data_IF_952536504475
#
_entry.id   IF_952536504475
#
_cell.length_a   1.000
_cell.length_b   1.000
_cell.length_c   1.000
_cell.angle_alpha   90.00
_cell.angle_beta   90.00
_cell.angle_gamma   90.00
#
_symmetry.space_group_name_H-M   'P 1'
#
loop_
_entity.id
_entity.type
_entity.pdbx_description
1 polymer ?
#
# COMPACT_ATOMS: atom_id res chain seq x y z
N UNK A 1 1.73 10.04 33.32
CA UNK A 1 1.07 10.14 31.70
C UNK A 1 -0.61 9.67 32.29
N UNK A 2 -1.50 10.93 31.87
CA UNK A 2 -2.90 10.40 32.12
C UNK A 2 -3.49 8.70 31.13
N UNK A 3 -4.31 8.08 31.78
CA UNK A 3 -5.06 7.33 30.32
C UNK A 3 -5.23 7.63 29.48
N UNK A 4 -5.38 9.02 29.44
CA UNK A 4 -6.54 9.81 28.12
C UNK A 4 -5.40 10.29 27.28
N UNK A 5 -4.04 10.64 27.55
CA UNK A 5 -3.02 10.81 26.88
C UNK A 5 -2.65 9.11 26.71
N UNK A 6 -2.12 8.60 26.78
CA UNK A 6 -2.09 7.10 26.11
C UNK A 6 -2.69 6.51 25.13
N UNK A 7 -4.22 6.90 25.40
CA UNK A 7 -5.21 6.81 24.50
C UNK A 7 -5.03 7.05 22.90
N UNK A 8 -4.62 8.70 22.97
CA UNK A 8 -4.56 9.36 22.16
C UNK A 8 -3.38 9.62 21.56
N UNK A 9 -2.06 9.33 21.88
CA UNK A 9 -1.09 8.43 21.08
C UNK A 9 -1.29 7.34 20.61
N UNK A 10 -1.88 6.38 21.19
CA UNK A 10 -2.11 4.86 20.67
C UNK A 10 -3.35 5.34 19.09
N UNK A 11 -3.68 5.84 19.23
CA UNK A 11 -4.76 6.58 18.54
C UNK A 11 -3.86 6.98 16.96
N UNK A 12 -3.03 7.99 17.54
CA UNK A 12 -2.11 8.31 16.66
C UNK A 12 -1.63 7.84 15.81
N UNK A 13 -0.87 7.14 16.48
CA UNK A 13 -0.02 6.12 16.40
C UNK A 13 -0.67 4.52 15.32
N UNK A 14 -1.89 4.88 15.39
CA UNK A 14 -2.35 3.24 14.93
C UNK A 14 -1.51 2.89 13.58
N UNK A 15 -2.14 1.49 13.57
CA UNK A 15 -1.84 0.75 11.98
C UNK A 15 -0.27 0.62 11.94
N UNK A 16 0.79 1.49 12.75
CA UNK A 16 1.76 1.42 12.18
C UNK A 16 2.56 0.04 12.69
N UNK A 17 1.86 -0.60 13.25
CA UNK A 17 2.80 -2.26 14.03
C UNK A 17 3.53 -1.25 14.93
N UNK A 18 3.92 -0.82 15.95
CA UNK A 18 4.35 -0.44 16.89
C UNK A 18 4.32 -1.02 18.34
N UNK A 19 4.85 -0.90 19.65
CA UNK A 19 5.10 -2.22 20.95
C UNK A 19 5.18 -0.96 21.84
N UNK A 20 4.01 -0.64 22.34
CA UNK A 20 4.41 0.43 23.59
C UNK A 20 4.83 -0.12 25.01
N UNK A 21 5.84 0.82 25.29
CA UNK A 21 6.17 0.42 27.21
C UNK A 21 5.77 1.36 27.87
N UNK A 22 5.36 1.41 29.31
CA UNK A 22 5.66 2.27 30.03
C UNK A 22 6.94 1.89 31.02
N UNK A 23 7.55 2.98 30.98
CA UNK A 23 8.90 3.45 31.90
C UNK A 23 8.29 3.53 33.60
N UNK A 24 8.63 2.69 34.13
CA UNK A 24 8.59 3.04 35.80
C UNK A 24 9.72 2.76 36.75
N UNK A 25 9.82 3.52 37.54
CA UNK A 25 11.07 3.15 38.65
C UNK A 25 11.12 1.70 39.17
N UNK A 26 12.07 1.02 39.17
CA UNK A 26 12.23 -0.23 40.02
C UNK A 26 12.32 0.07 41.75
N UNK A 27 11.76 -0.61 42.13
CA UNK A 27 11.50 -0.42 44.01
C UNK A 27 13.05 -0.30 44.38
N UNK A 28 13.27 0.49 45.28
CA UNK A 28 14.56 0.39 45.78
C UNK A 28 15.95 0.87 44.65
N UNK A 29 15.82 1.23 43.50
CA UNK A 29 16.70 1.41 42.99
C UNK A 29 16.73 2.47 42.31
N UNK A 30 17.74 3.17 41.24
CA UNK A 30 17.23 4.38 40.62
C UNK A 30 17.36 3.42 38.78
N UNK A 31 17.47 2.59 39.01
CA UNK A 31 16.98 1.91 37.51
C UNK A 31 15.90 2.11 37.20
N UNK A 32 15.14 2.36 36.15
CA UNK A 32 13.57 2.54 35.37
C UNK A 32 13.78 0.73 34.52
N UNK A 33 13.02 0.66 34.60
CA UNK A 33 11.94 -0.31 33.51
C UNK A 33 10.88 -0.44 32.62
N UNK A 34 10.84 -0.93 31.78
CA UNK A 34 10.10 -0.81 30.81
C UNK A 34 9.30 -1.80 30.68
N UNK A 35 7.79 -1.52 30.98
CA UNK A 35 7.08 -2.22 31.08
C UNK A 35 5.58 -2.46 29.82
N UNK A 36 5.85 -3.68 29.05
CA UNK A 36 5.14 -3.54 28.00
C UNK A 36 3.34 -3.40 28.66
N UNK A 37 3.14 -2.53 27.24
CA UNK A 37 1.17 -2.29 27.01
C UNK A 37 0.70 -2.85 25.82
N UNK A 38 -0.29 -3.37 26.18
CA UNK A 38 -1.06 -3.52 25.22
C UNK A 38 -1.66 -2.54 23.81
N UNK A 39 -1.56 -2.61 23.18
CA UNK A 39 -1.98 -1.47 21.82
C UNK A 39 -3.70 -1.68 22.03
N UNK A 40 -4.41 -1.04 22.25
CA UNK A 40 -6.10 -0.83 22.32
C UNK A 40 -6.00 -0.75 20.81
N UNK A 41 -5.49 -0.47 19.94
CA UNK A 41 -5.93 -0.34 18.40
C UNK A 41 -5.39 -1.41 17.85
N UNK A 42 -5.12 -2.18 17.78
CA UNK A 42 -4.18 -3.62 17.42
C UNK A 42 -4.66 -4.55 16.13
N UNK A 43 -6.37 -3.73 15.92
CA UNK A 43 -6.78 -4.27 14.76
C UNK A 43 -7.37 -2.97 13.60
N UNK A 44 -6.69 -2.08 13.99
CA UNK A 44 -6.58 -1.01 13.29
C UNK A 44 -6.01 -1.35 11.53
N UNK A 45 -6.86 -0.74 10.94
CA UNK A 45 -5.90 -1.00 9.95
C UNK A 45 -4.45 -0.46 9.20
N UNK A 46 -3.94 -0.74 8.93
CA UNK A 46 -2.69 -0.61 8.59
C UNK A 46 -2.67 1.07 8.13
N UNK A 47 -1.19 1.93 8.77
CA UNK A 47 -1.26 3.33 8.60
C UNK A 47 -1.18 3.41 7.05
N UNK A 48 -1.95 4.53 6.74
CA UNK A 48 -2.08 4.82 5.29
C UNK A 48 -2.45 3.92 4.41
N UNK A 49 -3.29 2.85 4.72
CA UNK A 49 -4.40 2.41 4.22
C UNK A 49 -5.60 2.89 3.37
N UNK A 50 -5.55 2.78 2.30
CA UNK A 50 -6.50 3.29 1.67
C UNK A 50 -6.85 2.66 -0.07
N UNK A 51 -7.78 2.12 -0.45
CA UNK A 51 -8.44 1.67 -1.70
C UNK A 51 -8.61 2.52 -2.72
N UNK A 52 -8.08 3.42 -3.24
CA UNK A 52 -8.50 4.34 -4.26
C UNK A 52 -9.71 4.03 -5.47
N UNK A 53 -10.10 4.94 -6.17
CA UNK A 53 -11.26 4.40 -6.80
C UNK A 53 -10.22 4.11 -7.91
N UNK A 54 -10.74 3.41 -9.22
CA UNK A 54 -10.25 3.35 -10.96
C UNK A 54 -11.17 3.51 -11.70
N UNK A 55 -10.90 4.58 -13.09
CA UNK A 55 -11.34 4.94 -13.47
C UNK A 55 -12.29 3.44 -14.86
N UNK A 56 -13.24 3.48 -15.12
CA UNK A 56 -14.00 3.00 -15.51
C UNK A 56 -13.51 1.94 -16.61
N UNK A 57 -12.72 3.16 -17.64
CA UNK A 57 -11.76 2.66 -18.78
C UNK A 57 -10.44 2.31 -18.55
N UNK A 58 -9.98 2.27 -17.34
CA UNK A 58 -8.92 2.76 -16.95
C UNK A 58 -7.55 0.78 -17.16
N UNK A 59 -8.46 -0.42 -17.78
CA UNK A 59 -7.36 -0.81 -18.58
C UNK A 59 -8.26 -1.38 -20.10
N UNK A 60 -7.53 -0.86 -20.69
CA UNK A 60 -8.11 -0.68 -22.42
C UNK A 60 -8.16 -2.28 -22.86
N UNK A 61 -9.45 -2.39 -23.43
CA UNK A 61 -9.64 -3.84 -23.85
C UNK A 61 -8.79 -4.21 -25.11
N UNK A 62 -8.24 -3.42 -26.10
CA UNK A 62 -7.43 -3.95 -26.85
C UNK A 62 -5.82 -4.19 -26.35
N UNK A 63 -5.16 -3.75 -24.73
CA UNK A 63 -3.93 -4.41 -24.14
C UNK A 63 -4.69 -5.90 -23.72
N UNK A 64 -5.89 -6.17 -23.44
CA UNK A 64 -6.61 -7.51 -23.44
C UNK A 64 -6.45 -8.79 -24.66
N UNK A 65 -7.05 -8.08 -25.20
CA UNK A 65 -7.34 -8.86 -26.91
C UNK A 65 -5.51 -9.03 -27.90
N UNK A 66 -4.66 -7.97 -27.19
CA UNK A 66 -3.54 -7.54 -28.02
C UNK A 66 -2.52 -8.75 -27.93
N UNK A 67 -1.08 -8.45 -28.49
CA UNK A 67 -0.13 -9.06 -28.50
C UNK A 67 0.44 -9.50 -26.91
N UNK A 68 -0.38 -9.04 -26.04
CA UNK A 68 0.81 -9.25 -24.78
C UNK A 68 -1.11 -10.23 -23.66
N UNK A 69 -1.81 -10.59 -24.67
CA UNK A 69 -2.77 -11.08 -23.83
C UNK A 69 -2.90 -12.63 -23.29
N UNK A 70 -1.84 -12.96 -23.39
CA UNK A 70 -0.93 -14.30 -22.21
C UNK A 70 -0.60 -13.91 -20.84
N UNK A 71 -0.46 -12.03 -20.69
CA UNK A 71 -0.12 -11.28 -19.82
C UNK A 71 -1.18 -10.18 -19.10
N UNK A 72 -2.39 -10.40 -19.90
CA UNK A 72 -3.30 -9.38 -19.67
C UNK A 72 -4.13 -9.02 -18.22
N UNK A 73 -4.27 -10.30 -17.05
CA UNK A 73 -4.41 -10.67 -15.64
C UNK A 73 -3.60 -9.75 -15.06
N UNK A 74 -2.47 -9.52 -15.77
CA UNK A 74 -1.09 -8.65 -14.79
C UNK A 74 -1.44 -7.08 -14.69
N UNK A 75 -2.29 -6.39 -15.50
CA UNK A 75 -3.37 -5.36 -16.07
C UNK A 75 -3.88 -5.16 -14.51
N UNK A 76 -4.67 -6.18 -14.45
CA UNK A 76 -5.83 -6.28 -13.05
C UNK A 76 -4.92 -5.71 -11.68
N UNK A 77 -4.01 -6.89 -11.41
CA UNK A 77 -2.97 -7.01 -10.97
C UNK A 77 -2.25 -5.56 -10.31
N UNK A 78 -1.76 -5.09 -11.18
CA UNK A 78 -1.01 -4.15 -11.21
C UNK A 78 -1.42 -2.38 -10.70
N UNK A 79 -2.92 -2.58 -11.48
CA UNK A 79 -4.41 -1.92 -11.01
C UNK A 79 -4.55 -1.93 -9.66
N UNK A 80 -4.80 -3.17 -8.99
CA UNK A 80 -5.17 -3.72 -7.33
C UNK A 80 -3.88 -3.17 -6.35
N UNK A 81 -2.54 -3.27 -6.65
CA UNK A 81 -1.68 -2.95 -6.20
C UNK A 81 -1.28 -1.54 -6.35
N UNK A 82 -1.67 -0.45 -7.18
CA UNK A 82 -1.27 0.97 -7.37
C UNK A 82 -2.70 1.67 -6.79
N UNK A 83 -3.60 0.86 -6.91
CA UNK A 83 -4.77 1.65 -6.07
C UNK A 83 -4.85 1.55 -4.52
N UNK A 84 -3.96 0.58 -4.04
CA UNK A 84 -3.88 0.64 -2.40
C UNK A 84 -2.46 1.31 -2.06
N UNK A 85 -1.68 2.06 -3.15
CA UNK A 85 -0.64 2.92 -2.70
C UNK A 85 -1.36 4.06 -1.75
N UNK A 86 -0.48 4.30 -0.81
CA UNK A 86 -0.91 5.95 -0.07
C UNK A 86 -0.89 6.88 -0.92
N UNK A 87 -0.36 7.31 -1.70
CA UNK A 87 -0.03 8.68 -2.71
C UNK A 87 -1.15 8.42 -3.50
N UNK A 88 -1.62 7.03 -4.14
CA UNK A 88 -2.92 7.21 -4.65
C UNK A 88 -4.05 8.11 -4.26
N UNK A 89 -4.67 8.83 -5.34
CA UNK A 89 -6.06 9.35 -5.39
C UNK A 89 -6.79 8.51 -6.62
N UNK A 90 -6.68 8.17 -7.74
CA UNK A 90 -7.22 7.08 -8.12
C UNK A 90 -6.45 6.78 -9.85
N UNK A 91 -6.52 5.57 -10.02
CA UNK A 91 -5.82 4.85 -11.13
C UNK A 91 -6.98 4.93 -12.84
N UNK A 92 -5.84 5.81 -13.33
CA UNK A 92 -6.70 6.37 -14.44
C UNK A 92 -5.90 5.86 -15.93
N UNK A 93 -5.15 4.88 -15.96
CA UNK A 93 -4.57 4.32 -17.06
C UNK A 93 -3.70 2.57 -16.62
N UNK A 94 -4.07 1.55 -17.24
CA UNK A 94 -2.95 0.57 -16.97
C UNK A 94 -2.55 -0.03 -18.58
N UNK A 95 -1.42 -0.31 -19.00
CA UNK A 95 -1.13 -1.14 -20.33
C UNK A 95 0.10 -1.03 -20.05
N UNK A 96 0.78 -2.16 -21.63
CA UNK A 96 1.61 -2.44 -21.68
C UNK A 96 2.95 -1.71 -22.16
N UNK A 97 3.89 -1.14 -21.65
CA UNK A 97 4.94 0.07 -21.83
C UNK A 97 5.06 -0.85 -23.04
N UNK A 98 4.96 0.57 -24.40
CA UNK A 98 5.33 -0.03 -25.25
C UNK A 98 6.95 0.28 -25.42
N UNK A 99 7.87 0.98 -24.91
CA UNK A 99 9.15 1.74 -24.74
C UNK A 99 9.71 0.13 -24.20
N UNK A 100 9.16 -0.11 -23.10
CA UNK A 100 10.24 -1.23 -21.83
C UNK A 100 9.78 -2.81 -22.02
N UNK A 101 8.90 -2.93 -22.65
CA UNK A 101 7.92 -3.85 -22.58
C UNK A 101 8.79 -5.12 -24.01
N UNK A 102 9.88 -6.01 -23.67
CA UNK A 102 10.36 -6.95 -24.15
C UNK A 102 9.61 -8.45 -24.40
N UNK A 103 9.39 -9.42 -25.32
CA UNK A 103 8.63 -10.39 -25.21
C UNK A 103 8.71 -11.41 -24.22
N UNK A 104 9.85 -11.49 -23.70
CA UNK A 104 10.54 -12.46 -22.63
C UNK A 104 10.75 -11.68 -21.23
N UNK A 105 10.23 -10.24 -20.83
CA UNK A 105 9.84 -9.38 -19.87
C UNK A 105 8.66 -8.28 -20.47
N UNK A 106 7.70 -8.46 -20.31
CA UNK A 106 6.33 -7.28 -20.46
C UNK A 106 6.88 -6.54 -18.88
N UNK A 107 6.41 -5.42 -19.27
CA UNK A 107 6.07 -4.03 -18.29
C UNK A 107 4.99 -3.33 -18.54
N UNK A 108 4.54 -3.43 -17.39
CA UNK A 108 2.86 -2.62 -17.04
C UNK A 108 3.10 -1.79 -16.47
N UNK A 109 2.86 -0.73 -17.65
CA UNK A 109 2.90 1.09 -17.17
C UNK A 109 1.63 1.46 -16.35
N UNK A 110 1.59 1.99 -15.41
CA UNK A 110 0.17 2.43 -14.62
C UNK A 110 0.46 4.21 -14.84
N UNK A 111 -0.82 4.76 -15.54
CA UNK A 111 -1.02 5.87 -14.67
C UNK A 111 -2.27 6.16 -13.82
N UNK A 112 -1.45 7.06 -12.82
CA UNK A 112 -2.53 7.46 -12.06
C UNK A 112 -2.32 8.97 -11.13
N UNK A 113 -3.18 9.24 -10.30
CA UNK A 113 -3.66 10.74 -9.77
C UNK A 113 -2.63 10.67 -8.57
N UNK A 114 -2.03 11.78 -8.13
CA UNK A 114 -1.25 11.32 -6.62
C UNK A 114 -2.12 12.51 -5.81
N UNK A 115 -2.31 13.77 -6.59
CA UNK A 115 -3.63 14.85 -6.09
C UNK A 115 -4.43 15.43 -6.58
N UNK A 116 -5.43 16.09 -6.38
CA UNK A 116 -6.32 17.19 -7.26
C UNK A 116 -5.28 17.17 -8.91
N UNK A 117 -4.35 17.80 -8.85
CA UNK A 117 -4.09 18.68 -10.44
C UNK A 117 -2.97 17.29 -10.81
N UNK A 118 -2.64 15.95 -10.04
CA UNK A 118 -1.23 16.37 -10.25
C UNK A 118 -1.29 14.15 -10.68
N UNK A 119 -0.46 14.05 -12.09
CA UNK A 119 -0.65 12.91 -12.05
C UNK A 119 0.89 12.62 -12.33
N UNK A 120 1.17 10.74 -11.71
CA UNK A 120 2.32 10.31 -12.03
C UNK A 120 1.80 8.85 -12.97
N UNK A 121 3.31 8.13 -13.34
CA UNK A 121 3.21 6.99 -13.87
C UNK A 121 4.74 6.54 -13.61
N UNK A 122 4.32 5.47 -13.50
CA UNK A 122 4.72 4.19 -12.67
C UNK A 122 4.59 2.90 -13.67
N UNK A 123 5.99 2.43 -13.79
CA UNK A 123 6.33 1.17 -14.24
C UNK A 123 6.87 -0.60 -13.62
N UNK A 124 5.62 -1.01 -13.40
CA UNK A 124 6.12 -2.35 -12.85
C UNK A 124 6.52 -3.74 -13.79
N UNK A 125 7.51 -4.63 -13.81
CA UNK A 125 7.67 -5.68 -14.17
C UNK A 125 6.93 -6.70 -13.60
N UNK A 126 6.67 -7.92 -14.19
CA UNK A 126 5.66 -9.10 -13.53
C UNK A 126 6.24 -9.01 -12.71
N UNK A 127 7.70 -9.63 -12.32
CA UNK A 127 7.63 -10.19 -10.82
C UNK A 127 7.48 -9.05 -9.46
N UNK A 128 7.64 -7.91 -9.72
CA UNK A 128 7.34 -6.88 -9.02
C UNK A 128 5.87 -6.95 -9.08
N UNK A 129 4.81 -7.06 -9.94
CA UNK A 129 3.59 -6.85 -9.53
C UNK A 129 3.69 -8.60 -8.55
N UNK A 130 3.63 -9.40 -9.40
CA UNK A 130 3.90 -10.61 -7.89
C UNK A 130 3.58 -10.77 -6.43
N UNK A 131 5.37 -9.73 -6.32
CA UNK A 131 5.46 -9.51 -5.18
C UNK A 131 4.77 -8.83 -4.63
N UNK A 132 4.82 -7.76 -4.59
CA UNK A 132 3.59 -6.41 -4.37
C UNK A 132 2.05 -7.04 -3.68
N UNK A 133 1.69 -7.66 -5.12
CA UNK A 133 0.33 -9.09 -4.81
C UNK A 133 0.20 -9.42 -3.80
N UNK A 134 0.86 -10.27 -3.80
CA UNK A 134 0.82 -11.39 -2.59
C UNK A 134 1.27 -10.96 -1.06
N UNK A 135 1.74 -9.26 -1.00
CA UNK A 135 1.86 -8.72 -0.02
C UNK A 135 0.41 -8.23 0.29
N UNK A 136 -0.62 -8.20 -0.52
CA UNK A 136 -1.64 -7.42 -0.38
C UNK A 136 -2.93 -8.56 0.63
N UNK A 137 -3.38 -8.02 1.91
CA UNK A 137 -3.75 -8.76 2.66
C UNK A 137 -5.12 -8.84 2.99
N UNK A 138 -5.60 -7.86 1.97
CA UNK A 138 -7.21 -7.57 1.74
C UNK A 138 -7.92 -8.06 0.50
N UNK A 139 -7.41 -9.13 -0.20
CA UNK A 139 -7.90 -9.31 -1.50
C UNK A 139 -9.11 -11.01 -1.21
#
# INVERSE_FOLDING_TARGET
>A
MSEEHKERLMEELQGRNIKYYQMTKKLQSYDLQAIPIADIFSEALPYLYKVSPVQEDAVPSDEVEGKWKDYAPYLSKAVEVQRRDPYCSEVCYAAFSYYDSKPSNPVVYINYKYAPDGYMNRSFTINQIDELYNSLTDL
#
